data_IF_584214877322
#
_entry.id   IF_584214877322
#
_cell.length_a   1.000
_cell.length_b   1.000
_cell.length_c   1.000
_cell.angle_alpha   90.00
_cell.angle_beta   90.00
_cell.angle_gamma   90.00
#
_symmetry.space_group_name_H-M   'P 1'
#
loop_
_entity.id
_entity.type
_entity.pdbx_description
1 polymer ?
#
# COMPACT_ATOMS: atom_id res chain seq x y z
N UNK A 1 6.57 -19.20 14.76
CA UNK A 1 5.53 -18.37 14.52
C UNK A 1 4.80 -18.73 12.88
N UNK A 2 3.48 -19.20 13.24
CA UNK A 2 3.05 -19.23 11.88
C UNK A 2 2.39 -18.06 11.59
N UNK A 3 1.50 -17.97 10.35
CA UNK A 3 0.72 -16.72 9.52
C UNK A 3 -0.36 -16.46 10.10
N UNK A 4 -1.07 -17.04 11.04
CA UNK A 4 -1.77 -16.45 11.66
C UNK A 4 -1.06 -15.97 13.11
N UNK A 5 0.03 -15.91 13.59
CA UNK A 5 0.88 -14.81 14.55
C UNK A 5 0.50 -13.61 13.65
N UNK A 6 1.26 -13.29 12.62
CA UNK A 6 1.17 -12.45 11.52
C UNK A 6 0.16 -11.03 11.38
N UNK A 7 -1.15 -12.56 11.26
CA UNK A 7 -2.40 -11.39 11.62
C UNK A 7 -3.04 -11.37 12.45
N UNK A 8 -2.63 -11.64 13.94
CA UNK A 8 -2.47 -11.19 15.08
C UNK A 8 -1.79 -9.71 15.29
N UNK A 9 -0.68 -9.89 14.99
CA UNK A 9 0.34 -8.61 14.78
C UNK A 9 -0.28 -7.25 14.05
N UNK A 10 -1.00 -7.59 12.74
CA UNK A 10 -1.36 -6.93 12.22
C UNK A 10 -2.86 -6.14 11.88
N UNK A 11 -3.38 -6.65 13.47
CA UNK A 11 -4.94 -6.36 14.21
C UNK A 11 -4.55 -6.23 15.56
N UNK A 12 -3.27 -6.01 15.54
CA UNK A 12 -3.03 -5.29 17.48
C UNK A 12 -3.13 -3.62 17.39
N UNK A 13 -3.44 -3.19 18.35
CA UNK A 13 -3.39 -1.68 18.76
C UNK A 13 -2.12 -0.75 18.42
N UNK A 14 -0.77 -1.62 19.25
CA UNK A 14 0.40 -1.43 18.70
C UNK A 14 1.47 -1.97 17.67
N UNK A 15 0.57 -1.91 16.40
CA UNK A 15 0.97 -2.94 15.20
C UNK A 15 2.42 -2.69 14.95
N UNK A 16 2.66 -1.21 15.33
CA UNK A 16 4.26 -0.74 15.08
C UNK A 16 5.40 -1.76 15.35
N UNK A 17 4.93 -1.57 16.92
CA UNK A 17 5.99 -2.06 17.84
C UNK A 17 5.61 -3.40 17.89
N UNK A 18 4.75 -4.77 17.68
CA UNK A 18 4.49 -5.50 17.53
C UNK A 18 5.30 -6.44 16.56
N UNK A 19 5.22 -5.28 15.01
CA UNK A 19 5.98 -6.28 13.93
C UNK A 19 7.29 -5.71 13.88
N UNK A 20 7.88 -4.67 14.61
CA UNK A 20 9.64 -3.97 14.99
C UNK A 20 9.88 -4.87 16.09
N UNK A 21 9.40 -5.80 17.11
CA UNK A 21 9.99 -6.59 17.86
C UNK A 21 10.14 -7.92 17.60
N UNK A 22 9.28 -8.63 16.31
CA UNK A 22 9.30 -9.27 15.96
C UNK A 22 10.01 -9.74 14.44
N UNK A 23 10.42 -8.34 13.60
CA UNK A 23 10.92 -8.35 12.93
C UNK A 23 11.89 -9.95 11.77
N UNK A 24 12.51 -10.19 12.96
CA UNK A 24 13.37 -11.36 13.02
C UNK A 24 12.61 -12.78 12.27
N UNK A 25 11.69 -13.10 13.17
CA UNK A 25 10.60 -13.69 12.87
C UNK A 25 9.60 -13.34 11.35
N UNK A 26 9.32 -12.34 11.45
CA UNK A 26 8.29 -12.00 9.58
C UNK A 26 9.71 -12.06 8.74
N UNK A 27 10.54 -11.57 8.82
CA UNK A 27 11.49 -12.13 7.59
C UNK A 27 11.88 -13.69 7.34
N UNK A 28 11.76 -14.51 8.32
CA UNK A 28 11.47 -15.88 7.91
C UNK A 28 10.37 -16.22 7.46
N UNK A 29 9.12 -15.58 7.52
CA UNK A 29 7.81 -15.76 6.86
C UNK A 29 7.59 -15.64 5.50
N UNK A 30 8.33 -13.93 5.22
CA UNK A 30 8.23 -13.02 4.38
C UNK A 30 9.67 -12.84 3.98
N UNK A 31 10.44 -13.30 3.62
CA UNK A 31 11.59 -12.89 3.31
C UNK A 31 12.20 -11.71 2.10
N UNK A 32 11.32 -11.17 1.60
CA UNK A 32 11.48 -10.20 0.78
C UNK A 32 11.29 -8.85 1.55
N UNK A 33 10.73 -8.98 3.12
CA UNK A 33 10.45 -7.66 3.80
C UNK A 33 12.04 -7.22 4.69
N UNK A 34 12.82 -8.45 4.67
CA UNK A 34 13.95 -8.87 4.92
C UNK A 34 14.98 -7.84 3.75
N UNK A 35 14.65 -8.02 2.47
CA UNK A 35 15.51 -6.95 1.36
C UNK A 35 15.05 -5.71 1.21
N UNK A 36 13.89 -5.16 1.78
CA UNK A 36 13.55 -3.68 2.18
C UNK A 36 13.98 -2.62 3.04
N UNK A 37 14.82 -3.96 4.32
CA UNK A 37 15.43 -3.56 5.72
C UNK A 37 16.52 -2.80 5.04
N UNK A 38 16.73 -1.69 5.03
CA UNK A 38 18.25 -1.16 4.91
C UNK A 38 18.49 -0.65 3.72
N UNK A 39 17.50 -0.63 2.97
CA UNK A 39 17.15 -0.39 1.35
C UNK A 39 17.62 1.24 0.95
N UNK A 40 18.84 1.57 0.54
CA UNK A 40 19.18 3.12 0.35
C UNK A 40 17.78 3.56 -0.95
N UNK A 41 16.98 4.34 -1.08
CA UNK A 41 16.33 4.80 -2.15
C UNK A 41 16.54 5.56 -2.63
N UNK A 42 17.28 6.21 -2.15
CA UNK A 42 18.66 7.48 -3.50
C UNK A 42 17.09 8.22 -3.67
N UNK A 43 16.03 8.95 -2.97
CA UNK A 43 14.94 9.57 -3.15
C UNK A 43 14.75 10.80 -2.32
N UNK A 44 14.64 11.78 -2.80
CA UNK A 44 13.99 13.12 -1.55
C UNK A 44 12.82 12.74 -1.19
N UNK A 45 11.96 11.76 -2.01
CA UNK A 45 10.80 11.81 -1.14
C UNK A 45 10.61 11.18 0.40
N UNK A 46 12.10 10.15 0.73
CA UNK A 46 11.74 9.11 1.43
C UNK A 46 12.75 9.70 2.57
N UNK A 47 12.48 9.37 4.23
CA UNK A 47 13.48 9.49 4.97
C UNK A 47 13.42 8.59 5.79
N UNK A 48 12.98 7.04 5.50
CA UNK A 48 13.50 5.84 6.01
C UNK A 48 13.95 4.85 4.71
N UNK A 49 14.26 4.14 5.17
CA UNK A 49 14.43 2.87 3.93
C UNK A 49 12.89 2.21 4.12
N UNK A 50 13.04 0.87 2.80
CA UNK A 50 11.26 0.37 2.49
C UNK A 50 10.59 -0.11 3.48
N UNK A 51 11.79 -0.74 4.50
CA UNK A 51 10.68 -1.88 5.60
C UNK A 51 10.05 -0.68 6.77
N UNK A 52 11.16 0.12 7.54
CA UNK A 52 10.25 1.22 8.29
C UNK A 52 9.48 2.24 8.09
N UNK A 53 9.48 2.60 6.32
CA UNK A 53 8.34 3.25 5.77
C UNK A 53 7.15 2.22 6.20
N UNK A 54 7.30 1.20 5.38
CA UNK A 54 6.49 0.05 5.57
C UNK A 54 5.48 -0.42 6.91
N UNK A 55 6.59 0.04 8.04
CA UNK A 55 6.02 0.05 9.25
C UNK A 55 5.16 1.45 9.61
N UNK A 56 5.31 2.52 9.34
CA UNK A 56 4.53 3.45 9.43
C UNK A 56 3.38 3.39 8.79
N UNK A 57 3.36 2.89 7.35
CA UNK A 57 2.50 2.78 6.34
C UNK A 57 1.54 1.79 7.09
N UNK A 58 1.97 0.81 7.47
CA UNK A 58 1.16 -0.06 8.14
C UNK A 58 0.71 0.33 9.61
N UNK A 59 1.16 1.23 10.20
CA UNK A 59 0.42 1.90 11.07
C UNK A 59 -0.39 2.84 11.55
N UNK A 60 -0.38 3.81 10.14
CA UNK A 60 -1.06 5.07 9.51
C UNK A 60 -2.54 4.38 9.22
N UNK A 61 -2.44 3.63 8.75
CA UNK A 61 -3.79 2.93 8.31
C UNK A 61 -5.07 2.24 9.84
N UNK A 62 -6.36 1.86 9.20
CA UNK A 62 -7.41 1.22 9.74
C UNK A 62 -6.86 0.02 10.49
N UNK A 63 -7.26 -0.17 11.24
CA UNK A 63 -7.32 -1.92 12.09
C UNK A 63 -8.77 -2.61 11.16
N UNK A 64 -8.00 -2.34 9.82
CA UNK A 64 -8.77 -3.26 9.20
C UNK A 64 -8.05 -4.62 8.41
N UNK A 65 -7.72 -5.95 8.30
CA UNK A 65 -6.74 -6.78 7.90
C UNK A 65 -6.48 -6.92 6.48
N UNK A 66 -7.85 -6.42 5.83
CA UNK A 66 -7.00 -5.97 3.94
C UNK A 66 -6.29 -4.86 3.89
N UNK A 67 -6.69 -3.55 4.87
CA UNK A 67 -5.82 -2.63 4.46
C UNK A 67 -4.40 -2.97 5.21
N UNK A 68 -4.56 -3.61 6.02
CA UNK A 68 -3.16 -3.69 6.75
C UNK A 68 -2.50 -4.62 6.09
N UNK A 69 -2.39 -5.78 5.56
CA UNK A 69 -2.36 -6.74 4.64
C UNK A 69 -1.48 -5.74 3.16
N UNK A 70 -2.26 -5.00 2.47
CA UNK A 70 -2.22 -4.09 1.45
C UNK A 70 -0.80 -3.07 2.00
N UNK A 71 -1.30 -2.58 3.19
CA UNK A 71 -0.11 -1.76 3.57
C UNK A 71 1.27 -2.49 3.96
N UNK A 72 1.82 -3.72 4.75
CA UNK A 72 2.16 -4.31 4.59
C UNK A 72 3.23 -4.72 3.27
N UNK A 73 2.38 -5.09 2.13
CA UNK A 73 2.64 -5.31 0.97
C UNK A 73 2.68 -4.69 -0.24
N UNK A 74 2.88 -2.75 0.11
CA UNK A 74 2.50 -1.90 -1.02
C UNK A 74 3.47 -1.25 -1.88
N UNK A 75 5.13 -1.61 -0.65
CA UNK A 75 6.22 -1.55 -1.52
C UNK A 75 7.36 -2.46 -1.56
N UNK A 76 6.71 -3.79 -1.24
CA UNK A 76 7.66 -4.80 -0.94
C UNK A 76 8.40 -5.08 -2.08
N UNK A 77 7.38 -4.68 -3.22
CA UNK A 77 8.74 -4.92 -4.66
C UNK A 77 9.20 -4.11 -5.00
N UNK A 78 9.55 -2.62 -4.25
CA UNK A 78 10.95 -1.62 -4.61
C UNK A 78 12.25 -2.12 -4.39
N UNK A 79 12.63 -3.67 -3.72
CA UNK A 79 14.05 -3.59 -4.18
C UNK A 79 14.39 -4.54 -5.64
N UNK A 80 13.49 -5.05 -6.00
CA UNK A 80 13.39 -5.97 -7.29
C UNK A 80 13.14 -4.73 -8.58
N UNK A 81 12.73 -3.98 -8.44
CA UNK A 81 12.24 -2.72 -9.42
C UNK A 81 12.97 -1.44 -9.53
N UNK A 82 14.19 -1.50 -8.67
CA UNK A 82 15.49 -0.32 -8.15
C UNK A 82 15.78 -0.24 -9.65
N UNK A 83 15.98 1.05 -10.30
CA UNK A 83 16.85 1.82 -11.02
C UNK A 83 17.64 3.00 -10.50
N UNK A 84 18.65 3.62 -11.24
CA UNK A 84 18.98 4.79 -10.61
C UNK A 84 19.84 5.66 -12.17
N UNK A 85 19.07 6.62 -12.02
CA UNK A 85 19.39 7.68 -13.27
C UNK A 85 21.33 8.11 -12.92
N UNK A 86 21.36 9.17 -13.55
CA UNK A 86 22.59 9.50 -14.10
C UNK A 86 22.86 10.45 -13.24
N UNK A 87 22.09 11.02 -12.02
CA UNK A 87 22.50 11.91 -10.66
C UNK A 87 22.07 10.96 -10.04
N UNK A 88 22.10 10.08 -9.68
CA UNK A 88 21.83 8.98 -8.39
C UNK A 88 20.48 9.25 -7.98
N UNK A 89 19.41 9.66 -8.30
CA UNK A 89 18.32 9.27 -8.20
C UNK A 89 17.28 8.00 -8.24
N UNK A 90 17.25 7.23 -7.59
CA UNK A 90 16.67 6.34 -7.54
C UNK A 90 15.01 6.37 -8.09
N UNK A 91 14.64 4.99 -8.87
CA UNK A 91 13.17 5.41 -9.42
C UNK A 91 12.66 3.52 -9.07
N UNK A 92 11.46 3.42 -8.80
CA UNK A 92 11.02 2.30 -8.89
C UNK A 92 10.04 1.89 -9.96
N UNK A 93 10.41 1.51 -10.68
CA UNK A 93 9.07 1.55 -12.03
C UNK A 93 8.29 -0.10 -11.69
N UNK A 94 7.12 0.53 -12.18
CA UNK A 94 6.14 -1.03 -11.63
C UNK A 94 6.52 -1.87 -10.67
N UNK A 95 6.61 -1.21 -9.46
CA UNK A 95 7.08 -1.82 -8.19
C UNK A 95 5.65 -2.46 -7.84
N UNK A 96 4.71 -1.75 -7.59
CA UNK A 96 3.40 -2.34 -7.23
C UNK A 96 3.32 -3.46 -8.25
N UNK A 97 3.62 -3.86 -9.21
CA UNK A 97 3.52 -5.17 -9.94
C UNK A 97 4.60 -6.44 -9.46
N UNK A 98 5.49 -5.83 -8.98
CA UNK A 98 6.37 -6.70 -8.20
C UNK A 98 5.79 -7.11 -6.84
N UNK A 99 5.10 -5.90 -6.03
CA UNK A 99 4.76 -6.11 -4.99
C UNK A 99 3.32 -7.22 -4.92
N UNK A 100 2.36 -7.20 -6.01
CA UNK A 100 1.57 -7.84 -6.16
C UNK A 100 2.12 -9.45 -6.36
N UNK A 101 2.97 -9.68 -6.47
CA UNK A 101 3.82 -10.38 -7.52
C UNK A 101 4.17 -11.59 -6.39
N UNK A 102 4.70 -10.33 -5.57
CA UNK A 102 5.24 -11.50 -4.30
C UNK A 102 4.17 -11.43 -3.02
N UNK A 103 3.15 -10.52 -2.82
CA UNK A 103 1.78 -11.07 -2.37
C UNK A 103 1.16 -12.54 -2.55
N UNK A 104 1.14 -12.70 -3.80
CA UNK A 104 0.19 -13.88 -4.07
C UNK A 104 1.14 -14.89 -3.95
N UNK A 105 2.66 -14.92 -3.87
CA UNK A 105 3.13 -15.87 -3.16
C UNK A 105 2.25 -16.70 -1.86
N UNK A 106 1.70 -15.45 -1.26
CA UNK A 106 1.48 -15.53 0.29
C UNK A 106 0.23 -15.64 0.84
N UNK A 107 -0.66 -15.35 -0.35
CA UNK A 107 -1.82 -15.34 -0.21
C UNK A 107 -2.90 -16.58 0.01
N UNK A 108 -2.22 -17.93 -0.28
CA UNK A 108 -2.48 -19.60 0.35
C UNK A 108 -2.63 -19.42 2.25
N UNK A 109 -1.88 -18.44 2.48
CA UNK A 109 -1.49 -18.17 3.77
C UNK A 109 -2.25 -17.54 5.15
N UNK A 110 -3.12 -17.01 4.09
CA UNK A 110 -3.95 -15.52 4.38
C UNK A 110 -5.34 -16.15 5.09
N UNK A 111 -5.65 -17.42 4.54
CA UNK A 111 -7.23 -17.65 4.23
C UNK A 111 -8.01 -16.84 3.73
N UNK A 112 -7.87 -16.22 2.63
CA UNK A 112 -8.27 -15.23 2.32
C UNK A 112 -9.45 -15.61 1.06
N UNK A 113 -10.54 -15.45 1.13
CA UNK A 113 -11.20 -15.53 -0.34
C UNK A 113 -11.17 -15.00 -1.95
N UNK A 114 -11.57 -15.37 -2.55
CA UNK A 114 -10.81 -14.39 -4.13
C UNK A 114 -11.34 -13.38 -4.54
N UNK A 115 -12.43 -12.53 -3.76
CA UNK A 115 -12.69 -11.35 -3.44
C UNK A 115 -11.92 -10.87 -2.79
N UNK A 116 -11.35 -10.90 -1.72
CA UNK A 116 -10.47 -10.45 -0.73
C UNK A 116 -9.10 -10.13 -0.96
N UNK A 117 -8.39 -11.51 -1.89
CA UNK A 117 -7.37 -11.47 -3.04
C UNK A 117 -7.48 -10.30 -3.69
N UNK A 118 -8.38 -10.15 -4.54
CA UNK A 118 -8.93 -9.31 -5.54
C UNK A 118 -8.32 -7.96 -4.96
N UNK A 119 -9.25 -7.71 -4.10
CA UNK A 119 -9.30 -5.45 -3.08
C UNK A 119 -7.94 -5.97 -2.95
N UNK A 120 -7.14 -6.75 -2.01
CA UNK A 120 -5.68 -6.35 -1.72
C UNK A 120 -4.73 -6.22 -2.86
N UNK A 121 -4.83 -6.88 -3.73
CA UNK A 121 -4.24 -6.98 -5.07
C UNK A 121 -4.90 -5.56 -5.43
N UNK A 122 -5.83 -5.00 -5.98
CA UNK A 122 -6.39 -3.36 -6.41
C UNK A 122 -5.98 -2.53 -5.45
N UNK A 123 -5.90 -2.76 -3.86
CA UNK A 123 -5.19 -2.02 -3.51
C UNK A 123 -3.89 -1.38 -3.75
N UNK A 124 -2.70 -2.65 -4.08
CA UNK A 124 -1.68 -2.59 -3.65
C UNK A 124 -1.48 -1.93 -5.19
N UNK A 125 -2.19 -2.37 -6.20
CA UNK A 125 -1.70 -2.27 -7.60
C UNK A 125 -1.93 -0.42 -7.60
N UNK A 126 -3.13 0.27 -7.28
CA UNK A 126 -3.65 1.42 -7.11
C UNK A 126 -3.08 2.57 -6.07
N UNK A 127 -1.66 2.10 -5.55
CA UNK A 127 -1.67 3.10 -3.94
C UNK A 127 -0.75 3.91 -4.73
N UNK A 128 0.25 3.60 -5.41
CA UNK A 128 1.25 4.77 -6.06
C UNK A 128 0.36 5.12 -7.36
N UNK A 129 -0.58 4.90 -7.82
CA UNK A 129 -1.01 5.17 -9.20
C UNK A 129 -1.47 6.52 -9.28
N UNK A 130 -1.14 7.52 -9.90
CA UNK A 130 -1.41 9.14 -10.68
C UNK A 130 -2.96 9.25 -10.62
N UNK A 131 -3.86 9.26 -10.12
CA UNK A 131 -5.71 8.85 -10.69
C UNK A 131 -5.81 10.40 -11.61
N UNK A 132 -5.03 11.24 -11.05
CA UNK A 132 -5.61 12.88 -12.33
C UNK A 132 -5.00 12.63 -13.72
N UNK A 133 -3.92 11.23 -13.77
CA UNK A 133 -3.46 11.09 -15.08
C UNK A 133 -4.23 10.28 -15.88
N UNK A 134 -5.73 9.66 -15.25
CA UNK A 134 -6.50 8.38 -15.36
C UNK A 134 -7.12 9.36 -16.03
N UNK A 135 -8.12 8.85 -17.78
CA UNK A 135 -8.99 9.18 -18.46
C UNK A 135 -10.56 8.50 -17.22
N UNK A 136 -11.52 9.24 -17.89
CA UNK A 136 -12.66 9.08 -17.32
C UNK A 136 -13.18 7.19 -17.03
N UNK A 137 -12.88 6.55 -18.66
CA UNK A 137 -12.87 5.07 -18.66
C UNK A 137 -11.94 4.04 -17.12
N UNK A 138 -10.43 4.64 -17.44
CA UNK A 138 -9.41 4.19 -16.44
C UNK A 138 -10.24 4.21 -14.72
N UNK A 139 -10.47 5.57 -14.83
CA UNK A 139 -11.47 6.00 -13.31
C UNK A 139 -12.66 4.97 -13.11
N UNK A 140 -13.56 4.54 -13.98
CA UNK A 140 -14.25 3.81 -13.60
C UNK A 140 -14.26 2.24 -13.71
N UNK A 141 -13.28 1.80 -14.49
CA UNK A 141 -12.40 0.62 -14.33
C UNK A 141 -11.70 0.71 -12.57
N UNK A 142 -10.94 1.15 -12.01
CA UNK A 142 -10.68 1.11 -10.96
C UNK A 142 -11.42 1.12 -10.04
N UNK A 143 -13.17 1.96 -9.97
CA UNK A 143 -13.95 1.85 -9.25
C UNK A 143 -14.03 0.48 -9.14
N UNK A 144 -15.26 0.21 -10.23
CA UNK A 144 -15.25 -1.19 -10.46
C UNK A 144 -14.58 -2.61 -9.85
N UNK A 145 -12.65 -2.31 -10.20
CA UNK A 145 -12.15 -3.49 -9.90
C UNK A 145 -12.41 -3.24 -8.07
N UNK A 146 -11.97 -2.18 -7.18
CA UNK A 146 -11.89 -2.22 -6.04
C UNK A 146 -13.38 -2.47 -5.32
N UNK A 147 -14.48 -1.59 -6.07
CA UNK A 147 -15.57 -1.60 -5.29
C UNK A 147 -15.89 -0.41 -4.84
N UNK A 148 -17.27 0.48 -5.10
CA UNK A 148 -17.49 2.12 -4.49
C UNK A 148 -17.38 1.80 -3.29
N UNK A 149 -17.63 1.12 -2.74
CA UNK A 149 -17.64 1.03 -0.73
C UNK A 149 -16.26 0.50 -0.26
N UNK A 150 -15.28 0.11 -1.08
CA UNK A 150 -13.91 0.09 -0.61
C UNK A 150 -12.86 0.98 -1.20
N UNK A 151 -13.69 2.07 -1.76
CA UNK A 151 -12.48 3.19 -2.18
C UNK A 151 -12.04 3.91 -0.95
N UNK A 152 -12.90 4.10 0.04
CA UNK A 152 -12.00 4.63 1.00
C UNK A 152 -10.90 4.03 1.72
N UNK A 153 -10.70 2.58 1.19
CA UNK A 153 -9.70 2.11 1.83
C UNK A 153 -8.26 2.78 1.17
N UNK A 154 -8.66 2.54 -0.45
CA UNK A 154 -7.56 2.70 -1.34
C UNK A 154 -6.89 4.55 -1.00
N UNK A 155 -8.12 5.48 -0.72
CA UNK A 155 -7.59 6.70 -0.07
C UNK A 155 -6.89 6.54 1.46
N UNK A 156 -7.46 5.66 2.28
CA UNK A 156 -6.37 5.65 3.44
C UNK A 156 -5.13 5.23 3.31
N UNK A 157 -4.99 3.73 2.40
CA UNK A 157 -3.71 3.60 2.07
C UNK A 157 -2.78 4.70 1.61
N UNK A 158 -3.38 5.33 0.69
CA UNK A 158 -2.26 6.50 0.01
C UNK A 158 -2.24 7.37 0.85
N UNK A 159 -2.77 7.60 1.67
CA UNK A 159 -2.79 8.76 3.02
C UNK A 159 -1.71 8.30 3.78
N UNK A 160 -2.31 7.37 4.28
CA UNK A 160 -0.98 6.70 5.02
C UNK A 160 0.83 6.98 4.58
N UNK A 161 0.65 6.19 3.29
CA UNK A 161 1.32 6.27 2.56
C UNK A 161 1.86 8.02 2.51
N UNK A 162 1.56 8.64 2.02
CA UNK A 162 1.79 9.66 1.94
C UNK A 162 2.94 10.72 3.17
N UNK A 163 1.71 10.49 4.66
CA UNK A 163 2.24 10.88 5.84
C UNK A 163 3.34 9.82 6.28
N UNK A 164 3.99 8.95 5.40
CA UNK A 164 5.21 8.40 5.97
C UNK A 164 6.35 8.70 5.13
N UNK A 165 6.35 9.52 4.52
CA UNK A 165 7.21 9.75 3.34
C UNK A 165 7.63 11.33 4.45
N UNK A 166 8.52 12.06 3.84
CA UNK A 166 8.92 13.23 4.32
C UNK A 166 8.34 14.64 4.38
N UNK A 167 7.90 15.22 5.21
CA UNK A 167 7.10 15.76 5.71
C UNK A 167 6.98 17.16 4.40
N UNK A 168 8.16 17.53 3.83
CA UNK A 168 8.21 18.86 3.14
C UNK A 168 7.00 18.37 1.99
N UNK A 169 6.82 16.65 1.54
CA UNK A 169 5.43 16.87 0.70
C UNK A 169 4.28 16.85 0.80
N UNK A 170 3.46 16.47 2.60
CA UNK A 170 2.45 16.28 2.73
C UNK A 170 1.59 17.14 3.13
N UNK A 171 1.83 18.46 2.22
CA UNK A 171 0.98 19.56 1.63
C UNK A 171 0.32 18.72 0.34
N UNK A 172 0.75 17.56 -0.32
CA UNK A 172 -0.09 16.95 -1.26
C UNK A 172 -1.14 16.43 -0.54
N UNK A 173 -1.45 16.34 0.69
CA UNK A 173 -2.57 15.29 1.54
C UNK A 173 -3.93 15.88 0.80
N UNK A 174 -3.85 17.61 0.75
CA UNK A 174 -4.90 17.77 0.23
C UNK A 174 -5.37 17.63 -0.65
N UNK A 175 -4.47 17.21 -2.08
CA UNK A 175 -4.91 16.73 -3.27
C UNK A 175 -5.29 15.70 -3.43
N UNK A 176 -4.84 14.75 -1.91
CA UNK A 176 -5.83 13.18 -1.98
C UNK A 176 -7.16 13.02 -1.60
N UNK A 177 -6.95 14.10 -0.98
CA UNK A 177 -8.86 14.45 -0.17
C UNK A 177 -9.66 14.80 -1.08
N UNK A 178 -9.33 15.81 -1.74
CA UNK A 178 -9.76 16.20 -2.80
C UNK A 178 -9.80 15.73 -4.21
N UNK A 179 -9.20 14.34 -4.46
CA UNK A 179 -9.42 13.39 -5.15
C UNK A 179 -10.91 12.38 -5.12
N UNK A 180 -10.33 11.83 -3.71
CA UNK A 180 -11.63 10.89 -2.95
C UNK A 180 -12.73 11.66 -2.52
N UNK A 181 -12.67 12.78 -2.79
CA UNK A 181 -14.32 14.20 -2.85
C UNK A 181 -14.56 14.18 -4.13
N UNK A 182 -13.79 14.23 -4.99
CA UNK A 182 -14.18 14.33 -6.30
C UNK A 182 -14.80 12.71 -6.98
N UNK A 183 -14.22 11.92 -7.41
CA UNK A 183 -14.39 10.83 -7.53
C UNK A 183 -15.72 10.03 -6.36
N UNK A 184 -15.96 10.83 -5.58
CA UNK A 184 -17.11 9.96 -4.85
C UNK A 184 -18.23 10.87 -5.28
N UNK A 185 -18.21 12.19 -5.56
CA UNK A 185 -19.52 13.21 -5.85
C UNK A 185 -19.84 12.75 -7.49
N UNK A 186 -18.71 12.46 -8.55
CA UNK A 186 -19.11 12.60 -9.57
C UNK A 186 -19.99 11.08 -9.64
N UNK A 187 -19.48 10.06 -8.76
CA UNK A 187 -20.31 9.03 -8.89
C UNK A 187 -21.70 8.68 -8.50
N UNK A 188 -21.91 9.67 -7.27
CA UNK A 188 -23.09 9.41 -6.46
C UNK A 188 -24.31 10.39 -7.58
N UNK A 189 -23.54 11.24 -8.27
CA UNK A 189 -24.62 11.82 -9.70
C UNK A 189 -24.84 10.94 -10.78
N UNK A 190 -24.20 9.91 -10.89
CA UNK A 190 -24.22 9.05 -12.58
C UNK A 190 -24.81 8.01 -11.62
N UNK A 191 -25.09 7.27 -10.43
CA UNK A 191 -25.66 6.52 -10.21
C UNK A 191 -26.31 6.83 -8.64
N UNK A 192 -27.49 7.55 -8.68
CA UNK A 192 -28.45 7.73 -7.40
C UNK A 192 -28.50 6.47 -6.60
N UNK A 193 -28.67 6.09 -5.87
CA UNK A 193 -29.00 4.98 -4.64
C UNK A 193 -30.61 5.01 -5.13
N UNK A 194 -30.73 3.88 -5.48
CA UNK A 194 -32.02 3.27 -5.78
C UNK A 194 -32.23 3.01 -4.19
#
# INVERSE_FOLDING_TARGET
MTYNKLLEMLLSYDVYDQLKQNEQVIFKLIPELKMCKGFEQNSKWHIFDVYEHTLHVVSGVDNNIYLRLSALFHDIGKPNSYTEDSNGVGHFYNHWNESIKIFKKYQESFCLSNEEIILITNLIFYHDINIDKMTDEEINNMIISIGILNLGLLFSLKRADLLAQSPDFHNLLSKINNQEKNIIKVRRLNYPKD
#
